data_IF_914328917646
#
_entry.id   IF_914328917646
#
_cell.length_a   1.000
_cell.length_b   1.000
_cell.length_c   1.000
_cell.angle_alpha   90.00
_cell.angle_beta   90.00
_cell.angle_gamma   90.00
#
_symmetry.space_group_name_H-M   'P 1'
#
loop_
_entity.id
_entity.type
_entity.pdbx_description
1 polymer ?
#
# COMPACT_ATOMS: atom_id res chain seq x y z
N UNK A 1 0.01 4.99 -2.48
CA UNK A 1 -0.73 6.01 -1.86
C UNK A 1 -0.71 5.93 -0.26
N UNK A 2 -0.88 7.16 0.15
CA UNK A 2 -0.97 7.17 1.53
C UNK A 2 -2.35 7.92 2.35
N UNK A 3 -2.62 8.28 3.61
CA UNK A 3 -3.80 8.55 3.90
C UNK A 3 -3.33 10.37 4.12
N UNK A 4 -2.35 10.64 4.49
CA UNK A 4 -1.88 12.12 3.98
C UNK A 4 -2.18 12.75 2.52
N UNK A 5 -1.18 11.73 1.97
CA UNK A 5 -2.02 12.39 0.33
C UNK A 5 -3.27 12.63 0.08
N UNK A 6 -4.25 11.22 0.29
CA UNK A 6 -5.56 11.47 0.04
C UNK A 6 -6.06 12.49 1.06
N UNK A 7 -5.74 12.85 2.46
CA UNK A 7 -6.37 13.90 3.13
C UNK A 7 -5.96 15.27 2.09
N UNK A 8 -4.59 15.26 1.38
CA UNK A 8 -4.37 16.63 1.21
C UNK A 8 -4.93 17.12 -0.14
N UNK A 9 -5.35 15.57 -1.28
CA UNK A 9 -6.49 15.56 -2.71
C UNK A 9 -7.88 16.00 -1.72
N UNK A 10 -7.98 15.73 -0.87
CA UNK A 10 -9.71 15.81 -0.38
C UNK A 10 -9.65 17.22 0.31
N UNK A 11 -8.96 18.02 0.41
CA UNK A 11 -9.05 19.15 1.36
C UNK A 11 -8.48 20.12 0.46
N UNK A 12 -7.88 20.09 -0.41
CA UNK A 12 -7.27 20.83 -1.70
C UNK A 12 -8.40 21.44 -2.57
N UNK A 13 -8.23 22.47 -2.97
CA UNK A 13 -9.14 23.50 -4.00
C UNK A 13 -9.35 23.23 -5.20
N UNK A 14 -8.54 22.34 -5.77
CA UNK A 14 -8.54 21.30 -7.09
C UNK A 14 -9.27 20.38 -7.12
N UNK A 15 -10.68 19.67 -7.61
CA UNK A 15 -10.97 18.75 -7.49
C UNK A 15 -10.11 17.95 -8.35
N UNK A 16 -9.38 17.16 -7.36
CA UNK A 16 -8.38 15.51 -7.59
C UNK A 16 -9.48 14.39 -7.80
N UNK A 17 -10.52 14.64 -6.69
CA UNK A 17 -11.64 13.55 -7.01
C UNK A 17 -12.69 14.23 -7.04
N UNK A 18 -13.34 13.65 -8.48
CA UNK A 18 -14.29 13.90 -9.63
C UNK A 18 -15.58 13.52 -8.99
N UNK A 19 -15.47 12.07 -8.55
CA UNK A 19 -16.71 11.32 -7.68
C UNK A 19 -16.09 10.22 -6.92
N UNK A 20 -16.52 9.41 -6.23
CA UNK A 20 -16.33 8.85 -5.06
C UNK A 20 -15.56 7.71 -5.17
N UNK A 21 -15.50 7.24 -6.50
CA UNK A 21 -14.98 6.05 -6.90
C UNK A 21 -13.28 6.19 -6.87
N UNK A 22 -13.01 7.44 -7.77
CA UNK A 22 -11.67 8.08 -7.36
C UNK A 22 -10.96 8.23 -5.85
N UNK A 23 -11.86 8.29 -4.88
CA UNK A 23 -11.29 8.23 -3.73
C UNK A 23 -11.37 7.19 -3.26
N UNK A 24 -12.23 6.34 -3.68
CA UNK A 24 -12.03 4.56 -2.99
C UNK A 24 -11.35 3.98 -4.13
N UNK A 25 -10.79 4.10 -4.98
CA UNK A 25 -9.38 3.78 -5.87
C UNK A 25 -7.90 4.16 -5.41
N UNK A 26 -8.20 5.61 -5.02
CA UNK A 26 -7.22 5.95 -3.85
C UNK A 26 -6.61 4.78 -2.79
N UNK A 27 -7.82 4.92 -1.87
CA UNK A 27 -7.73 4.41 -0.59
C UNK A 27 -7.36 2.48 -0.59
N UNK A 28 -8.63 2.10 -1.85
CA UNK A 28 -7.55 0.50 -1.79
C UNK A 28 -6.16 0.37 -2.70
N UNK A 29 -5.62 1.36 -3.22
CA UNK A 29 -4.07 1.11 -3.76
C UNK A 29 -3.36 0.93 -2.13
N UNK A 30 -3.99 1.96 -1.12
CA UNK A 30 -3.15 1.65 -0.05
C UNK A 30 -3.21 0.67 0.36
N UNK A 31 -3.86 -0.63 0.75
CA UNK A 31 -4.01 -1.73 1.18
C UNK A 31 -3.19 -2.91 0.15
N UNK A 32 -3.73 -2.46 -1.30
CA UNK A 32 -2.69 -2.91 -2.46
C UNK A 32 -1.34 -2.91 -1.89
N UNK A 33 -0.44 -1.48 -2.07
CA UNK A 33 0.41 -1.39 -2.02
C UNK A 33 1.19 -2.03 -0.59
N UNK A 34 -0.03 -2.15 0.44
CA UNK A 34 0.48 -2.86 1.56
C UNK A 34 0.82 -4.47 1.55
N UNK A 35 -0.18 -5.19 1.17
CA UNK A 35 -0.31 -6.34 0.23
C UNK A 35 0.68 -6.64 -0.38
N UNK A 36 1.40 -6.10 -1.49
CA UNK A 36 2.43 -6.15 -2.19
C UNK A 36 4.07 -6.10 -1.82
N UNK A 37 4.11 -5.12 -0.55
CA UNK A 37 5.38 -4.64 0.00
C UNK A 37 5.55 -5.86 0.60
N UNK A 38 4.36 -6.38 1.63
CA UNK A 38 4.26 -7.45 2.87
C UNK A 38 4.41 -8.49 2.86
N UNK A 39 3.58 -9.04 1.53
CA UNK A 39 3.70 -10.62 1.18
C UNK A 39 4.48 -10.73 0.37
N UNK A 40 4.99 -10.22 -0.83
CA UNK A 40 6.37 -10.48 -1.53
C UNK A 40 7.43 -11.07 -0.63
N UNK A 41 7.84 -10.32 0.57
CA UNK A 41 8.73 -10.62 1.43
C UNK A 41 8.74 -12.48 1.95
N UNK A 42 7.37 -13.09 1.87
CA UNK A 42 7.12 -14.34 2.50
C UNK A 42 7.29 -14.91 0.75
N UNK A 43 7.38 -14.60 -0.05
CA UNK A 43 7.19 -15.92 -1.35
C UNK A 43 9.04 -15.89 -1.46
N UNK A 44 9.74 -15.35 -1.60
CA UNK A 44 11.11 -15.55 -1.11
C UNK A 44 11.65 -16.40 -0.61
N UNK A 45 10.98 -16.66 0.93
CA UNK A 45 11.61 -17.40 2.17
C UNK A 45 10.51 -18.89 2.16
N UNK A 46 9.53 -19.23 1.26
CA UNK A 46 8.79 -19.87 1.17
C UNK A 46 8.11 -20.77 -0.18
N UNK A 47 8.95 -20.62 -1.07
CA UNK A 47 8.54 -20.78 -2.40
C UNK A 47 8.76 -22.49 -2.50
N UNK A 48 7.98 -23.45 -2.44
CA UNK A 48 7.55 -24.64 -3.17
C UNK A 48 6.42 -25.26 -2.18
N UNK A 49 6.95 -25.51 -1.19
CA UNK A 49 6.26 -26.48 0.05
C UNK A 49 4.45 -25.97 0.57
N UNK A 50 4.95 -24.87 1.02
CA UNK A 50 2.98 -24.03 0.93
C UNK A 50 2.32 -24.07 -0.01
N UNK A 51 2.71 -23.63 -1.35
CA UNK A 51 1.41 -23.94 -2.55
C UNK A 51 1.18 -25.37 -2.58
N UNK A 52 1.80 -26.44 -2.22
CA UNK A 52 1.41 -28.05 -2.54
C UNK A 52 0.39 -28.13 -1.27
N UNK A 53 0.25 -27.29 -0.12
CA UNK A 53 -0.66 -27.48 0.93
C UNK A 53 -1.93 -26.68 1.54
N UNK A 54 -2.22 -26.01 0.75
CA UNK A 54 -3.10 -25.11 0.41
C UNK A 54 -3.23 -24.19 1.39
N UNK A 55 -1.72 -23.94 2.24
CA UNK A 55 -2.17 -22.99 3.09
C UNK A 55 -2.05 -21.60 2.70
N UNK A 56 -3.32 -21.10 3.26
CA UNK A 56 -3.29 -19.28 2.89
C UNK A 56 -2.15 -18.77 3.94
N UNK A 57 -1.45 -17.77 3.02
CA UNK A 57 -0.15 -17.33 3.66
C UNK A 57 -0.69 -16.38 4.67
N UNK A 58 -0.78 -16.81 5.90
CA UNK A 58 -0.84 -15.59 7.29
C UNK A 58 -0.16 -14.54 6.58
N UNK A 59 -0.82 -13.36 7.01
CA UNK A 59 -0.46 -11.80 7.35
C UNK A 59 1.10 -12.05 8.67
N UNK A 60 2.11 -13.25 8.72
CA UNK A 60 2.68 -12.81 9.40
C UNK A 60 3.57 -11.45 10.36
N UNK A 61 3.52 -10.55 9.38
CA UNK A 61 3.70 -9.37 9.50
C UNK A 61 2.83 -8.49 10.31
N UNK A 62 2.83 -8.07 11.64
CA UNK A 62 1.85 -7.14 12.33
C UNK A 62 1.42 -6.06 11.18
N UNK A 63 2.02 -5.41 10.39
CA UNK A 63 1.21 -3.98 9.69
C UNK A 63 0.48 -4.63 8.56
N UNK A 64 0.42 -6.02 8.20
CA UNK A 64 -0.08 -6.78 6.92
C UNK A 64 -1.36 -7.05 7.33
N UNK A 65 -1.00 -7.55 8.65
CA UNK A 65 -2.40 -8.07 9.67
C UNK A 65 -3.59 -6.93 9.80
N UNK A 66 -2.79 -5.72 10.16
CA UNK A 66 -3.59 -4.48 10.21
C UNK A 66 -4.10 -3.57 8.88
N UNK A 67 -3.48 -3.77 7.75
CA UNK A 67 -3.41 -3.35 6.83
C UNK A 67 -5.35 -4.35 6.42
N UNK A 68 -4.93 -5.81 6.13
CA UNK A 68 -5.82 -6.17 6.10
C UNK A 68 -7.30 -6.16 6.86
N UNK A 69 -7.17 -6.42 7.94
CA UNK A 69 -8.15 -5.63 9.59
C UNK A 69 -9.09 -4.25 8.88
N UNK A 70 -8.23 -3.55 8.46
CA UNK A 70 -8.37 -1.89 7.89
C UNK A 70 -9.27 -2.27 6.58
N UNK A 71 -8.76 -2.83 6.03
CA UNK A 71 -9.22 -2.99 4.46
C UNK A 71 -10.87 -3.08 4.32
N UNK A 72 -11.39 -4.61 5.66
CA UNK A 72 -12.39 -4.59 5.85
C UNK A 72 -13.14 -4.11 6.64
N UNK A 73 -12.54 -3.07 7.19
CA UNK A 73 -13.55 -2.51 7.99
C UNK A 73 -13.88 -0.97 7.07
N UNK A 74 -13.01 -0.77 5.92
CA UNK A 74 -12.99 0.40 5.31
C UNK A 74 -14.26 0.11 4.10
N UNK A 75 -14.31 -1.23 3.92
CA UNK A 75 -15.48 -2.11 2.90
C UNK A 75 -16.82 -1.92 3.46
N UNK A 76 -16.97 -2.36 4.27
CA UNK A 76 -17.96 -2.19 5.92
C UNK A 76 -18.49 -1.27 5.60
N UNK A 77 -17.85 0.01 6.08
CA UNK A 77 -17.92 1.31 6.28
C UNK A 77 -18.73 1.81 4.62
N UNK A 78 -18.09 1.90 3.46
CA UNK A 78 -18.68 2.03 2.49
C UNK A 78 -20.36 1.36 2.04
N UNK A 79 -20.70 -0.01 2.16
CA UNK A 79 -21.29 -0.25 2.18
C UNK A 79 -22.75 0.56 3.49
N UNK A 80 -22.04 0.78 4.41
CA UNK A 80 -22.86 1.64 5.34
C UNK A 80 -23.38 3.06 4.60
N UNK A 81 -22.26 3.33 4.25
CA UNK A 81 -22.26 5.19 3.70
C UNK A 81 -22.92 5.13 2.45
N UNK A 82 -23.10 4.20 1.36
CA UNK A 82 -23.19 4.12 0.19
C UNK A 82 -24.27 2.98 -0.42
N UNK A 83 -25.55 2.55 0.10
CA UNK A 83 -26.01 1.03 0.36
C UNK A 83 -26.19 1.14 -0.99
N UNK A 84 -26.51 1.81 -2.07
CA UNK A 84 -27.37 1.88 -3.56
C UNK A 84 -25.99 2.02 -4.17
N UNK A 85 -24.74 1.98 -4.16
CA UNK A 85 -23.24 1.90 -4.99
C UNK A 85 -22.99 1.00 -4.61
N UNK A 86 -21.86 1.06 -6.05
CA UNK A 86 -21.01 -0.02 -6.37
C UNK A 86 -19.48 0.60 -6.27
N UNK A 87 -18.38 -0.22 -5.95
CA UNK A 87 -17.19 0.68 -6.08
C UNK A 87 -16.60 -0.42 -6.68
N UNK A 88 -16.55 -0.67 -8.00
CA UNK A 88 -15.89 -1.72 -8.96
C UNK A 88 -14.37 -1.92 -8.65
N UNK A 89 -13.56 -2.66 -8.60
CA UNK A 89 -11.57 -2.53 -8.36
C UNK A 89 -11.44 -1.76 -9.83
N UNK A 90 -11.05 -0.87 -10.02
CA UNK A 90 -10.53 -0.21 -11.07
C UNK A 90 -9.00 -0.90 -11.31
N UNK A 91 -8.89 -1.68 -12.00
CA UNK A 91 -7.54 -2.23 -12.85
C UNK A 91 -6.53 -1.05 -12.78
N UNK A 92 -5.71 -0.99 -12.06
CA UNK A 92 -4.64 0.46 -11.62
C UNK A 92 -4.18 0.95 -13.06
N UNK A 93 -4.56 1.67 -13.64
CA UNK A 93 -4.22 2.68 -14.39
C UNK A 93 -3.68 4.31 -13.82
N UNK A 94 -2.39 3.32 -13.99
CA UNK A 94 -1.12 4.75 -13.82
C UNK A 94 -1.69 6.36 -14.18
N UNK A 95 -2.13 7.24 -13.58
CA UNK A 95 -2.40 8.44 -13.59
C UNK A 95 -2.01 9.00 -12.76
N UNK A 96 -0.41 9.54 -13.23
CA UNK A 96 0.06 10.57 -12.81
C UNK A 96 0.17 11.77 -13.97
N UNK A 97 -1.59 12.46 -13.31
CA UNK A 97 -1.27 13.66 -14.03
C UNK A 97 -0.76 14.45 -13.13
N UNK A 98 0.91 14.52 -12.99
CA UNK A 98 1.33 15.82 -12.32
C UNK A 98 0.85 17.16 -12.89
N UNK A 99 0.44 18.15 -12.37
CA UNK A 99 0.30 19.18 -12.25
C UNK A 99 1.36 20.04 -12.09
N UNK A 100 2.47 20.87 -12.71
CA UNK A 100 3.59 20.64 -12.24
C UNK A 100 3.61 22.58 -11.83
N UNK A 101 3.37 22.66 -10.68
CA UNK A 101 2.53 24.40 -10.23
C UNK A 101 2.38 24.53 -8.75
N UNK A 102 3.40 24.01 -7.65
CA UNK A 102 3.00 24.95 -6.34
C UNK A 102 4.18 24.58 -6.19
N UNK A 103 5.42 25.31 -5.67
CA UNK A 103 6.57 25.49 -4.99
C UNK A 103 5.60 25.69 -3.66
N UNK A 104 5.95 24.72 -2.76
CA UNK A 104 5.75 24.90 -1.53
C UNK A 104 7.10 24.70 -0.67
N UNK A 105 7.68 25.32 -0.66
CA UNK A 105 8.83 25.17 0.89
C UNK A 105 8.94 24.39 2.31
N UNK A 106 9.26 23.07 2.11
CA UNK A 106 8.76 22.23 3.24
C UNK A 106 10.51 21.16 3.61
N UNK A 107 11.25 21.80 4.34
CA UNK A 107 12.42 20.87 4.49
C UNK A 107 11.43 19.42 5.64
N UNK A 108 11.04 18.67 4.64
CA UNK A 108 10.75 16.78 5.30
C UNK A 108 12.05 16.35 4.89
N UNK A 109 12.72 16.01 5.41
CA UNK A 109 13.86 14.91 5.11
C UNK A 109 13.47 13.86 5.06
N UNK A 110 12.76 13.02 4.44
CA UNK A 110 11.98 11.78 4.53
C UNK A 110 13.30 11.00 4.02
N UNK A 111 14.19 10.11 4.80
CA UNK A 111 15.00 9.48 4.64
C UNK A 111 14.42 7.96 4.75
N UNK A 112 14.00 7.58 3.37
CA UNK A 112 13.76 6.34 3.03
C UNK A 112 14.37 5.02 3.71
N UNK A 113 13.83 4.23 4.43
CA UNK A 113 15.05 2.83 4.81
C UNK A 113 15.69 2.49 3.68
N UNK A 114 16.95 2.86 3.46
CA UNK A 114 17.65 1.74 3.08
C UNK A 114 17.52 0.26 3.13
N UNK A 115 17.56 -0.16 2.20
CA UNK A 115 17.42 -1.66 2.60
C UNK A 115 19.35 -1.78 2.76
N UNK A 116 19.17 -2.18 4.46
CA UNK A 116 20.55 -3.23 4.81
C UNK A 116 21.15 -4.16 3.78
N UNK A 117 22.15 -4.52 3.09
CA UNK A 117 22.33 -5.70 2.72
C UNK A 117 23.14 -6.08 3.85
N UNK A 118 22.73 -7.21 3.91
CA UNK A 118 23.14 -8.16 5.16
C UNK A 118 24.31 -8.39 4.92
N UNK A 119 25.80 -7.66 5.50
CA UNK A 119 26.88 -7.57 5.83
C UNK A 119 27.91 -9.15 5.24
N UNK A 120 28.32 -10.06 4.43
CA UNK A 120 28.45 -11.42 4.38
C UNK A 120 29.72 -11.45 5.89
N UNK A 121 29.43 -12.24 6.85
CA UNK A 121 30.88 -12.00 7.69
C UNK A 121 31.36 -13.51 6.97
N UNK A 122 32.59 -13.13 5.85
CA UNK A 122 33.37 -14.65 5.59
C UNK A 122 34.61 -13.72 6.42
N UNK A 123 34.91 -14.20 7.69
CA UNK A 123 36.12 -13.85 7.92
C UNK A 123 36.25 -15.10 8.44
N UNK A 124 36.55 -16.64 8.28
CA UNK A 124 37.18 -17.73 8.95
C UNK A 124 37.41 -18.46 7.67
N UNK A 125 38.58 -18.94 7.29
CA UNK A 125 40.34 -18.59 7.26
C UNK A 125 41.02 -18.90 6.87
N UNK A 126 42.20 -18.87 7.01
CA UNK A 126 43.60 -19.49 6.59
C UNK A 126 45.00 -19.06 6.70
N UNK A 127 45.84 -19.36 7.60
CA UNK A 127 47.52 -19.07 7.67
C UNK A 127 47.93 -17.78 8.01
#
# INVERSE_FOLDING_TARGET
MDLSTIKRRLEGTNSFYTKPEDFVADFRLIFQNCAEFNEVRKIDTLSAFALMLFIHPQPDSEVADAGMKLEAYFEDLLRNLYPERKFPVQPSSQSEKENPELTDDSDDDFVQPRKKRLKGEERQFLK
#
